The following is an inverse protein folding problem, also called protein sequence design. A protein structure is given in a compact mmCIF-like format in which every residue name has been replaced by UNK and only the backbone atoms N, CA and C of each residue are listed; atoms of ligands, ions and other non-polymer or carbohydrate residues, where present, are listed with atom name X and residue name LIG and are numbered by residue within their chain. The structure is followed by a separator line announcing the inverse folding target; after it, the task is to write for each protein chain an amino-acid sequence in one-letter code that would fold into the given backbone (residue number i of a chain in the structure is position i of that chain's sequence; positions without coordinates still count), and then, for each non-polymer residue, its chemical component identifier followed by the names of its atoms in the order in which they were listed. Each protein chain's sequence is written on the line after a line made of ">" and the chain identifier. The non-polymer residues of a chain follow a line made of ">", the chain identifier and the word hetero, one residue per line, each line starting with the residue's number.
data_IF_443251481198
#
_entry.id   IF_443251481198
#
_cell.length_a   1.000
_cell.length_b   1.000
_cell.length_c   1.000
_cell.angle_alpha   90.00
_cell.angle_beta   90.00
_cell.angle_gamma   90.00
#
_symmetry.space_group_name_H-M   'P 1'
#
loop_
_entity.id
_entity.type
_entity.pdbx_description
1 polymer ?
#
# COMPACT_ATOMS: atom_id res chain seq x y z
N UNK A 1 -6.12 0.89 2.86
CA UNK A 1 -4.96 0.57 2.49
C UNK A 1 -4.16 -1.17 1.84
N UNK A 2 -2.95 -1.26 0.89
CA UNK A 2 -2.87 -2.20 -0.10
C UNK A 2 -1.56 -2.28 0.21
N UNK A 3 -0.94 -3.09 -0.40
CA UNK A 3 0.20 -3.45 -0.96
C UNK A 3 0.47 -4.89 -2.03
N UNK A 4 0.87 -4.74 -3.16
CA UNK A 4 0.48 -5.01 -4.30
C UNK A 4 2.07 -5.14 -4.64
N UNK A 5 2.53 -6.65 -4.64
CA UNK A 5 3.90 -7.04 -5.39
C UNK A 5 3.25 -7.75 -6.58
N UNK A 6 4.22 -7.16 -7.52
CA UNK A 6 4.00 -8.34 -8.96
C UNK A 6 5.77 -9.25 -8.98
N UNK A 7 5.66 -10.70 -8.39
CA UNK A 7 6.62 -11.01 -8.68
C UNK A 7 7.11 -11.32 -10.20
N UNK A 8 8.16 -11.85 -10.23
CA UNK A 8 8.71 -12.39 -11.70
C UNK A 8 9.97 -12.80 -11.18
N UNK A 9 9.68 -14.76 -11.36
CA UNK A 9 10.66 -15.51 -10.68
C UNK A 9 10.75 -16.44 -12.23
N UNK A 10 12.38 -16.40 -12.32
CA UNK A 10 12.96 -16.93 -13.59
C UNK A 10 13.23 -18.43 -13.33
N UNK A 11 12.25 -19.17 -12.69
CA UNK A 11 12.57 -20.55 -12.37
C UNK A 11 11.43 -21.17 -12.67
N UNK A 12 11.20 -22.31 -12.60
CA UNK A 12 9.83 -23.38 -12.21
C UNK A 12 9.90 -23.78 -11.19
N UNK A 13 10.72 -23.16 -9.91
CA UNK A 13 10.17 -24.04 -8.51
C UNK A 13 9.48 -23.34 -8.07
N UNK A 14 8.62 -23.65 -6.72
CA UNK A 14 7.88 -22.96 -5.59
C UNK A 14 7.89 -22.22 -4.44
N UNK A 15 7.41 -21.28 -4.67
CA UNK A 15 7.71 -19.96 -3.60
C UNK A 15 6.76 -19.84 -3.02
N UNK A 16 6.65 -19.37 -1.43
CA UNK A 16 5.98 -18.78 -0.74
C UNK A 16 6.61 -17.03 -0.42
N UNK A 17 5.78 -16.18 -0.22
CA UNK A 17 6.03 -15.03 -0.65
C UNK A 17 5.46 -13.98 0.78
N UNK A 18 6.35 -13.22 1.67
CA UNK A 18 5.45 -12.30 2.80
C UNK A 18 6.73 -10.88 2.45
N UNK A 19 5.69 -10.44 3.53
CA UNK A 19 6.34 -8.79 4.20
C UNK A 19 7.03 -8.95 5.51
N UNK A 20 7.79 -8.88 5.89
CA UNK A 20 8.73 -8.40 6.85
C UNK A 20 8.34 -7.22 7.44
N UNK A 21 7.30 -6.97 8.76
CA UNK A 21 6.85 -5.61 8.74
C UNK A 21 7.91 -4.74 9.54
N UNK A 22 7.91 -3.51 10.19
CA UNK A 22 8.61 -3.15 11.06
C UNK A 22 7.97 -2.29 12.23
N UNK A 23 6.66 -2.97 12.71
CA UNK A 23 6.33 -3.18 13.48
C UNK A 23 5.80 -4.65 13.76
N UNK A 24 5.41 -4.78 15.20
CA UNK A 24 5.01 -6.29 15.44
C UNK A 24 4.21 -6.37 15.40
N UNK A 25 2.72 -5.79 14.98
CA UNK A 25 1.32 -5.96 14.38
C UNK A 25 1.03 -4.68 13.12
N UNK A 26 -0.13 -4.66 12.58
CA UNK A 26 -0.61 -4.11 11.38
C UNK A 26 -1.95 -3.95 11.88
N UNK A 27 -2.40 -2.38 11.97
CA UNK A 27 -3.64 -1.76 12.28
C UNK A 27 -4.28 -2.58 13.79
N UNK A 28 -5.37 -2.88 13.70
CA UNK A 28 -5.97 -3.46 14.83
C UNK A 28 -5.95 -4.77 15.35
N UNK A 29 -4.96 -5.36 14.70
CA UNK A 29 -5.17 -6.86 14.94
C UNK A 29 -3.53 -7.02 14.88
N UNK A 30 -3.04 -7.83 16.31
CA UNK A 30 -1.71 -8.13 16.44
C UNK A 30 -1.56 -9.44 15.17
N UNK A 31 -0.22 -9.73 15.23
CA UNK A 31 0.46 -10.95 14.47
C UNK A 31 0.28 -12.07 15.16
N UNK A 32 -0.75 -12.93 14.37
CA UNK A 32 -1.08 -14.08 15.40
C UNK A 32 0.23 -15.05 15.56
N UNK A 33 0.56 -15.11 16.78
CA UNK A 33 0.77 -15.88 17.87
C UNK A 33 1.25 -17.89 17.35
N UNK A 34 0.09 -17.86 16.91
CA UNK A 34 -0.27 -19.13 16.74
C UNK A 34 -0.49 -19.76 15.09
N UNK A 35 -0.05 -20.59 14.63
CA UNK A 35 -0.52 -21.58 13.10
C UNK A 35 -2.20 -21.18 13.33
N UNK A 36 -2.77 -20.95 12.19
CA UNK A 36 -4.14 -21.23 12.02
C UNK A 36 -4.39 -22.16 10.29
N UNK A 37 -5.20 -23.08 10.35
CA UNK A 37 -5.42 -23.77 9.41
C UNK A 37 -5.98 -22.55 8.37
N UNK A 38 -6.42 -21.43 8.15
CA UNK A 38 -6.51 -20.61 7.20
C UNK A 38 -5.43 -19.64 7.01
N UNK A 39 -3.99 -20.27 7.04
CA UNK A 39 -2.80 -19.13 7.11
C UNK A 39 -1.92 -19.93 5.47
N UNK A 40 -2.59 -20.71 4.85
CA UNK A 40 -2.00 -21.64 3.73
C UNK A 40 -1.23 -22.89 4.24
N UNK A 41 0.01 -23.56 4.13
CA UNK A 41 0.56 -24.38 5.14
C UNK A 41 1.69 -23.95 5.66
N UNK A 42 1.12 -25.35 7.05
CA UNK A 42 1.66 -24.96 8.32
C UNK A 42 3.45 -25.18 8.21
N UNK A 43 3.58 -25.83 7.16
CA UNK A 43 5.44 -25.69 7.34
C UNK A 43 5.55 -24.55 7.16
N UNK A 44 5.63 -23.67 6.00
CA UNK A 44 5.66 -22.38 5.10
C UNK A 44 5.92 -21.77 6.52
N UNK A 45 4.53 -21.61 7.09
CA UNK A 45 4.51 -21.03 8.39
C UNK A 45 5.79 -20.87 8.98
N UNK A 46 5.76 -22.30 9.97
CA UNK A 46 6.82 -22.69 10.71
C UNK A 46 8.25 -22.28 9.97
N UNK A 47 8.29 -22.12 9.20
CA UNK A 47 9.76 -22.21 8.44
C UNK A 47 9.30 -19.99 8.46
N UNK A 48 8.60 -19.71 7.83
CA UNK A 48 8.66 -17.99 8.34
C UNK A 48 8.53 -17.77 10.02
N UNK A 49 8.14 -18.02 10.82
CA UNK A 49 8.31 -17.93 12.40
C UNK A 49 9.46 -18.03 13.04
N UNK A 50 10.33 -18.97 11.93
CA UNK A 50 11.74 -19.45 12.54
C UNK A 50 12.88 -18.69 12.07
N UNK A 51 12.21 -17.81 10.80
CA UNK A 51 13.32 -17.18 10.21
C UNK A 51 13.80 -15.83 11.03
N UNK A 52 15.27 -16.02 11.18
CA UNK A 52 16.44 -14.61 11.76
C UNK A 52 15.94 -13.32 11.08
N UNK A 53 15.03 -12.82 11.26
CA UNK A 53 14.62 -11.56 10.52
C UNK A 53 15.41 -10.22 10.68
N UNK A 54 15.92 -9.35 10.15
CA UNK A 54 16.52 -7.95 10.51
C UNK A 54 16.17 -7.16 11.44
N UNK A 55 16.84 -6.79 12.41
CA UNK A 55 16.45 -5.91 13.46
C UNK A 55 15.72 -5.08 13.44
N UNK A 56 14.34 -5.17 14.33
CA UNK A 56 13.16 -4.45 13.91
C UNK A 56 12.25 -4.59 13.07
N UNK A 57 12.43 -5.64 12.29
CA UNK A 57 10.97 -6.35 11.36
C UNK A 57 11.08 -7.68 11.57
N UNK A 58 9.84 -7.78 11.82
CA UNK A 58 8.92 -9.25 12.49
C UNK A 58 7.75 -9.87 10.77
N UNK A 59 7.80 -10.93 10.75
CA UNK A 59 7.15 -12.18 10.45
C UNK A 59 5.60 -11.43 10.92
N UNK A 60 4.67 -11.21 10.27
CA UNK A 60 3.25 -10.68 10.83
C UNK A 60 2.15 -11.92 10.36
N UNK A 61 2.69 -13.00 10.28
CA UNK A 61 1.62 -14.32 10.18
C UNK A 61 1.04 -14.33 8.67
N UNK A 62 0.95 -13.20 7.86
CA UNK A 62 0.83 -13.04 6.26
C UNK A 62 1.82 -13.61 5.28
N UNK A 63 1.11 -14.73 4.46
CA UNK A 63 1.97 -15.35 3.58
C UNK A 63 1.02 -15.57 2.22
N UNK A 64 1.47 -15.86 1.16
CA UNK A 64 0.91 -16.82 -0.33
C UNK A 64 2.19 -17.70 -0.72
N UNK A 65 1.28 -19.03 -1.03
CA UNK A 65 2.24 -19.88 -1.81
C UNK A 65 2.17 -19.67 -3.52
N UNK A 66 2.76 -20.15 -4.08
CA UNK A 66 2.88 -19.51 -5.63
C UNK A 66 3.61 -21.33 -5.97
N UNK A 67 2.99 -21.60 -7.32
CA UNK A 67 3.81 -22.85 -7.74
C UNK A 67 3.77 -23.14 -9.22
N UNK A 68 4.87 -23.08 -9.59
CA UNK A 68 5.42 -22.81 -10.70
C UNK A 68 5.02 -22.03 -11.91
N UNK A 69 4.74 -20.59 -11.72
CA UNK A 69 4.51 -20.01 -12.25
C UNK A 69 5.64 -18.47 -12.33
N UNK A 70 6.19 -18.16 -13.22
CA UNK A 70 6.85 -16.93 -13.60
C UNK A 70 6.48 -15.70 -13.56
N UNK A 71 5.27 -15.72 -13.85
CA UNK A 71 4.71 -14.57 -13.09
C UNK A 71 3.57 -14.56 -12.25
N UNK A 72 3.46 -13.60 -10.71
CA UNK A 72 2.70 -13.79 -9.71
C UNK A 72 2.34 -12.56 -9.48
N UNK A 73 1.30 -12.68 -8.12
CA UNK A 73 0.79 -11.38 -7.78
C UNK A 73 0.09 -11.55 -6.12
N UNK A 74 1.14 -11.16 -5.88
CA UNK A 74 1.39 -10.83 -4.32
C UNK A 74 -0.10 -9.42 -3.83
N UNK A 75 -0.67 -9.78 -2.71
CA UNK A 75 -1.83 -8.88 -2.60
C UNK A 75 -1.60 -8.48 -1.33
N UNK A 76 -1.37 -7.69 -0.28
CA UNK A 76 -1.52 -7.35 1.32
C UNK A 76 -2.69 -6.28 1.44
N UNK A 77 -4.36 -6.71 1.18
CA UNK A 77 -4.95 -5.83 1.40
C UNK A 77 -5.74 -5.25 2.74
N UNK A 78 -5.21 -5.71 3.54
CA UNK A 78 -5.77 -5.09 4.88
C UNK A 78 -4.47 -4.52 6.00
N UNK A 79 -4.11 -3.31 6.00
CA UNK A 79 -3.40 -2.73 6.97
C UNK A 79 -1.97 -3.60 6.65
N UNK A 80 -1.49 -3.12 5.69
CA UNK A 80 0.09 -3.66 5.65
C UNK A 80 0.56 -3.06 6.05
N UNK A 81 2.11 -3.19 6.60
CA UNK A 81 3.20 -2.61 7.10
C UNK A 81 3.44 -1.54 6.63
N UNK A 82 4.19 -0.05 6.81
CA UNK A 82 4.54 0.88 6.16
C UNK A 82 5.65 0.61 5.44
N UNK A 83 6.70 -0.23 6.15
CA UNK A 83 7.64 -0.45 6.08
C UNK A 83 8.63 -1.42 5.86
N UNK A 84 8.67 -2.39 5.12
CA UNK A 84 9.04 -3.85 5.29
C UNK A 84 10.05 -4.14 4.05
N UNK A 85 10.46 -5.59 4.67
CA UNK A 85 11.27 -5.83 3.79
C UNK A 85 10.21 -7.36 2.62
N UNK A 86 10.63 -7.85 1.43
CA UNK A 86 10.19 -9.02 0.83
C UNK A 86 11.07 -9.95 1.20
N UNK A 87 10.72 -11.08 1.81
CA UNK A 87 11.14 -11.98 2.01
C UNK A 87 10.61 -13.32 1.02
N UNK A 88 11.19 -14.36 0.41
CA UNK A 88 11.07 -15.44 -0.60
C UNK A 88 11.18 -16.83 0.88
N UNK A 89 10.49 -17.90 0.38
CA UNK A 89 10.89 -18.83 0.60
C UNK A 89 10.94 -19.94 -0.45
N UNK A 90 12.02 -20.78 -0.66
CA UNK A 90 11.63 -21.81 -1.90
C UNK A 90 11.35 -22.93 -1.14
N UNK A 91 10.14 -23.21 -1.20
CA UNK A 91 9.60 -24.15 -0.90
C UNK A 91 10.34 -25.92 -1.40
N UNK A 92 11.12 -25.72 -2.23
CA UNK A 92 11.43 -27.01 -2.65
C UNK A 92 13.45 -27.24 -2.03
N UNK A 93 13.79 -26.45 -1.90
CA UNK A 93 15.00 -26.20 -1.67
C UNK A 93 15.17 -25.80 0.09
N UNK A 94 14.44 -25.21 0.51
CA UNK A 94 13.75 -24.37 2.06
C UNK A 94 15.04 -23.64 2.14
N UNK A 95 15.20 -22.50 1.22
CA UNK A 95 16.27 -21.71 0.80
C UNK A 95 15.39 -20.44 1.10
N UNK A 96 16.06 -19.09 1.88
CA UNK A 96 14.86 -18.00 2.22
C UNK A 96 15.79 -17.06 1.54
N UNK A 97 15.39 -15.89 0.36
CA UNK A 97 15.67 -14.89 -0.24
C UNK A 97 15.06 -13.44 0.35
N UNK A 98 16.03 -12.52 0.70
CA UNK A 98 15.62 -10.83 1.17
C UNK A 98 15.80 -10.02 0.28
N UNK A 99 15.10 -9.00 0.14
CA UNK A 99 15.05 -7.71 -0.61
C UNK A 99 16.47 -7.06 0.11
N UNK A 100 17.24 -6.89 -0.96
CA UNK A 100 18.40 -5.96 0.18
C UNK A 100 18.29 -4.81 1.12
N UNK A 101 17.47 -4.10 0.64
CA UNK A 101 16.73 -3.07 1.51
C UNK A 101 15.39 -2.76 1.84
N UNK A 102 14.57 -2.45 2.60
CA UNK A 102 13.43 -2.42 3.05
C UNK A 102 12.63 -1.15 2.27
N UNK A 103 11.36 -1.32 1.68
CA UNK A 103 10.96 -0.97 0.68
C UNK A 103 9.77 0.17 1.90
N UNK A 104 9.59 1.12 1.55
CA UNK A 104 8.66 2.24 2.17
C UNK A 104 7.23 2.49 1.14
N UNK A 105 6.02 2.32 1.80
CA UNK A 105 4.94 2.55 0.96
C UNK A 105 4.62 4.06 0.53
N UNK A 106 4.59 4.38 -0.70
CA UNK A 106 4.38 5.61 -1.18
C UNK A 106 3.06 5.97 -0.96
N UNK A 107 1.66 5.41 -1.19
CA UNK A 107 0.47 6.02 -1.32
C UNK A 107 -0.16 4.57 -0.79
N UNK A 108 -1.43 5.04 -0.44
CA UNK A 108 -2.88 3.90 0.39
C UNK A 108 -2.55 2.86 -0.87
N UNK A 109 -2.46 3.08 -1.35
CA UNK A 109 -2.28 1.73 -2.46
C UNK A 109 -0.79 1.78 -3.28
N UNK A 110 -0.27 1.08 -2.73
CA UNK A 110 1.60 1.12 -3.33
C UNK A 110 1.84 -0.42 -3.87
N UNK A 111 1.92 -0.36 -5.53
CA UNK A 111 2.66 -1.19 -6.39
C UNK A 111 3.81 -1.22 -6.77
N UNK A 112 4.37 -3.04 -6.45
CA UNK A 112 5.85 -2.74 -6.39
C UNK A 112 6.19 -3.85 -7.53
N UNK A 113 7.35 -3.95 -8.32
CA UNK A 113 8.27 -5.29 -8.70
C UNK A 113 8.72 -5.44 -8.19
N UNK A 114 8.70 -7.02 -8.00
CA UNK A 114 10.12 -7.89 -7.56
C UNK A 114 10.66 -8.99 -8.70
N UNK A 115 11.61 -8.39 -9.15
CA UNK A 115 12.61 -9.33 -9.99
C UNK A 115 13.42 -10.38 -9.34
N UNK A 116 13.23 -11.56 -9.25
CA UNK A 116 14.04 -12.20 -8.53
C UNK A 116 14.88 -13.58 -9.60
N UNK A 117 15.84 -13.57 -9.89
CA UNK A 117 16.98 -14.63 -9.96
C UNK A 117 17.35 -15.35 -9.42
N UNK A 118 16.98 -16.80 -9.09
CA UNK A 118 17.21 -17.75 -7.39
C UNK A 118 18.85 -18.55 -8.19
N UNK A 119 19.36 -17.99 -9.20
CA UNK A 119 20.82 -18.53 -9.94
C UNK A 119 21.69 -17.96 -8.56
N UNK A 120 21.19 -16.44 -8.85
CA UNK A 120 22.33 -15.60 -8.56
C UNK A 120 21.92 -15.08 -7.03
N UNK A 121 20.89 -15.61 -6.53
CA UNK A 121 20.33 -14.92 -5.69
C UNK A 121 19.83 -13.51 -5.28
N UNK A 122 20.05 -12.77 -6.10
CA UNK A 122 19.86 -11.38 -7.17
C UNK A 122 18.25 -11.20 -6.57
N UNK A 123 17.61 -10.08 -5.65
CA UNK A 123 16.16 -9.94 -5.99
C UNK A 123 16.37 -8.02 -5.83
N UNK A 124 15.36 -7.63 -7.12
CA UNK A 124 15.29 -5.93 -7.00
C UNK A 124 14.13 -5.46 -7.08
N UNK A 125 13.97 -4.99 -5.58
CA UNK A 125 12.47 -4.63 -6.00
C UNK A 125 12.37 -3.20 -5.91
N UNK A 126 11.25 -2.38 -6.92
CA UNK A 126 11.46 -1.28 -7.85
C UNK A 126 9.85 -0.90 -7.84
N UNK A 127 9.10 0.42 -7.91
CA UNK A 127 8.20 0.70 -8.69
C UNK A 127 8.79 1.49 -10.12
N UNK A 128 7.16 1.40 -11.09
CA UNK A 128 7.28 2.26 -11.84
C UNK A 128 7.10 3.86 -11.38
N UNK A 129 6.65 4.20 -10.64
CA UNK A 129 5.40 4.82 -10.47
C UNK A 129 6.34 5.89 -9.68
N UNK A 130 6.95 7.43 -10.07
CA UNK A 130 7.78 8.13 -9.56
C UNK A 130 6.69 9.38 -8.91
N UNK A 131 7.50 10.27 -8.02
CA UNK A 131 6.76 11.18 -7.60
C UNK A 131 6.09 12.37 -7.95
N UNK A 132 6.16 12.80 -9.80
CA UNK A 132 5.85 12.99 -10.68
C UNK A 132 4.38 12.47 -11.00
N UNK A 133 4.23 10.98 -10.86
CA UNK A 133 2.98 10.51 -11.61
C UNK A 133 2.05 10.75 -10.02
N UNK A 134 2.38 10.78 -9.11
CA UNK A 134 1.79 10.83 -7.29
C UNK A 134 0.89 12.25 -7.28
N UNK A 135 1.95 13.22 -8.12
CA UNK A 135 1.43 14.54 -8.18
C UNK A 135 0.76 14.56 -9.66
N UNK A 136 0.82 14.41 -10.75
CA UNK A 136 -0.25 14.25 -11.60
C UNK A 136 -1.26 13.68 -11.29
N UNK A 137 -1.69 12.53 -10.51
CA UNK A 137 -2.99 11.75 -10.31
C UNK A 137 -3.53 13.17 -9.26
N UNK A 138 -3.15 13.42 -7.96
CA UNK A 138 -3.10 14.40 -7.33
C UNK A 138 -3.94 15.41 -8.37
N UNK A 139 -3.20 15.86 -9.00
CA UNK A 139 -4.03 17.23 -9.34
C UNK A 139 -4.95 16.98 -10.13
N UNK A 140 -5.05 15.73 -10.90
CA UNK A 140 -5.99 15.39 -11.61
C UNK A 140 -7.04 15.27 -10.86
N UNK A 141 -7.25 14.84 -10.21
CA UNK A 141 -8.05 14.51 -9.20
C UNK A 141 -8.96 15.36 -8.63
N UNK A 142 -8.29 16.98 -8.00
CA UNK A 142 -8.45 17.91 -7.96
C UNK A 142 -8.70 18.65 -8.87
N UNK A 143 -8.19 18.68 -9.85
CA UNK A 143 -9.06 19.15 -11.09
C UNK A 143 -10.35 18.74 -11.00
N UNK A 144 -10.85 17.59 -11.93
CA UNK A 144 -11.80 17.21 -11.93
C UNK A 144 -13.22 17.68 -11.15
N UNK A 145 -12.64 17.29 -9.54
CA UNK A 145 -13.73 17.53 -8.34
C UNK A 145 -13.85 18.87 -8.53
N UNK A 146 -12.98 20.05 -9.02
CA UNK A 146 -13.61 21.30 -8.48
C UNK A 146 -14.60 21.92 -10.05
N UNK A 147 -14.42 21.06 -10.90
CA UNK A 147 -14.76 21.34 -12.24
C UNK A 147 -16.36 21.09 -11.99
N UNK A 148 -16.65 20.01 -11.22
CA UNK A 148 -17.62 19.61 -11.20
C UNK A 148 -18.33 20.20 -10.48
N UNK A 149 -17.59 20.39 -9.28
CA UNK A 149 -18.43 21.03 -8.06
C UNK A 149 -19.00 22.90 -8.71
N UNK A 150 -17.85 23.55 -9.39
CA UNK A 150 -18.09 24.53 -10.16
C UNK A 150 -19.30 24.47 -11.16
N UNK A 151 -19.52 23.35 -11.70
CA UNK A 151 -20.65 23.40 -12.49
C UNK A 151 -21.90 23.25 -12.08
N UNK A 152 -21.88 22.45 -10.60
CA UNK A 152 -22.70 21.75 -9.71
C UNK A 152 -23.35 23.28 -9.05
N UNK A 153 -22.33 23.89 -8.68
CA UNK A 153 -22.59 25.37 -7.79
C UNK A 153 -22.92 26.31 -9.14
N UNK A 154 -22.73 25.93 -10.11
CA UNK A 154 -23.51 27.54 -11.39
C UNK A 154 -24.64 26.88 -11.64
N UNK A 155 -25.15 25.98 -11.96
CA UNK A 155 -26.22 25.08 -12.07
C UNK A 155 -27.58 25.40 -11.24
N UNK A 156 -26.92 25.08 -9.41
CA UNK A 156 -27.76 25.47 -8.47
C UNK A 156 -27.96 26.91 -8.49
N UNK A 157 -27.37 27.54 -8.16
CA UNK A 157 -27.05 29.02 -7.73
C UNK A 157 -27.59 29.56 -8.66
N UNK A 158 -27.38 29.66 -10.09
CA UNK A 158 -27.05 30.47 -10.86
C UNK A 158 -26.47 31.91 -11.38
N UNK A 159 -25.08 31.49 -10.63
CA UNK A 159 -23.87 32.62 -10.49
C UNK A 159 -24.00 33.72 -11.07
N UNK A 160 -24.68 34.57 -10.68
CA UNK A 160 -24.70 35.84 -11.72
C UNK A 160 -23.78 37.12 -11.74
N UNK A 161 -22.84 37.18 -10.37
CA UNK A 161 -22.08 38.50 -9.89
C UNK A 161 -20.73 37.50 -9.84
N UNK A 162 -19.67 38.04 -9.93
CA UNK A 162 -18.02 37.91 -10.45
C UNK A 162 -17.92 37.66 -9.16
N UNK A 163 -18.06 38.13 -8.30
CA UNK A 163 -17.58 38.40 -6.64
C UNK A 163 -18.26 37.06 -6.22
N UNK A 164 -19.61 36.52 -6.51
CA UNK A 164 -20.04 35.18 -6.12
C UNK A 164 -19.17 33.91 -6.68
N UNK A 165 -19.26 34.27 -7.63
CA UNK A 165 -18.11 33.30 -8.80
C UNK A 165 -16.66 32.93 -7.89
N UNK A 166 -15.93 33.55 -7.03
CA UNK A 166 -14.67 34.28 -6.72
C UNK A 166 -14.30 33.92 -5.37
N UNK A 167 -16.07 33.60 -4.47
CA UNK A 167 -15.88 33.12 -3.44
C UNK A 167 -16.31 32.00 -3.20
N UNK A 168 -17.02 31.46 -3.98
CA UNK A 168 -17.24 29.90 -4.37
C UNK A 168 -16.10 29.60 -4.62
N UNK A 169 -15.26 29.79 -6.09
CA UNK A 169 -14.28 29.03 -6.30
C UNK A 169 -13.28 28.86 -5.20
N UNK A 170 -13.30 30.05 -4.18
CA UNK A 170 -12.13 30.23 -3.47
C UNK A 170 -12.38 29.62 -2.27
N UNK A 171 -13.37 29.03 -2.03
CA UNK A 171 -13.69 28.66 -0.54
C UNK A 171 -13.78 26.81 -1.06
N UNK A 172 -14.34 26.76 -2.64
CA UNK A 172 -14.28 25.34 -3.11
C UNK A 172 -12.87 24.56 -2.60
N UNK A 173 -12.20 25.36 -3.83
CA UNK A 173 -10.71 25.33 -3.79
C UNK A 173 -9.93 24.68 -2.84
N UNK A 174 -10.14 25.94 -1.67
CA UNK A 174 -9.42 25.84 -0.06
C UNK A 174 -9.93 24.48 0.70
N UNK A 175 -11.23 24.46 0.09
CA UNK A 175 -11.34 22.78 0.77
C UNK A 175 -10.94 21.84 0.53
N UNK A 176 -11.48 21.70 -0.67
CA UNK A 176 -11.12 20.43 -1.98
C UNK A 176 -9.21 20.10 -1.55
N UNK A 177 -8.39 21.37 -1.23
CA UNK A 177 -7.22 21.38 -0.62
C UNK A 177 -6.65 20.42 0.69
N UNK A 178 -7.28 21.30 1.25
CA UNK A 178 -7.40 20.53 2.70
C UNK A 178 -7.96 19.22 2.93
N UNK A 179 -9.01 18.47 1.94
CA UNK A 179 -9.64 17.16 1.75
C UNK A 179 -8.27 16.44 1.23
N UNK A 180 -7.94 16.85 -0.05
CA UNK A 180 -7.06 15.61 -0.31
C UNK A 180 -5.72 15.81 0.40
N UNK A 181 -5.08 16.74 1.03
CA UNK A 181 -3.82 16.27 2.21
C UNK A 181 -4.26 15.47 3.21
N UNK A 182 -5.66 15.96 3.87
CA UNK A 182 -6.09 14.87 4.68
C UNK A 182 -6.26 13.44 4.31
N UNK A 183 -6.84 13.28 3.05
CA UNK A 183 -6.79 11.69 2.72
C UNK A 183 -5.52 11.19 2.72
N UNK A 184 -4.25 12.38 1.57
CA UNK A 184 -3.38 11.97 1.20
C UNK A 184 -2.69 11.50 2.94
N UNK A 185 -2.39 12.51 3.71
CA UNK A 185 -1.44 12.03 4.81
C UNK A 185 -2.17 11.71 5.94
N UNK A 186 -3.26 11.81 6.31
CA UNK A 186 -4.24 11.33 7.20
C UNK A 186 -4.59 10.04 7.44
N UNK A 187 -5.18 9.31 6.37
CA UNK A 187 -5.19 7.94 5.74
C UNK A 187 -4.20 7.23 5.86
N UNK A 188 -2.51 7.74 5.29
CA UNK A 188 -1.67 7.18 5.01
C UNK A 188 -0.98 6.91 6.48
N UNK A 189 -0.76 7.76 7.02
CA UNK A 189 0.43 8.24 8.48
C UNK A 189 -1.04 7.76 9.73
N UNK A 190 -1.77 8.04 9.84
CA UNK A 190 -2.59 7.97 10.93
C UNK A 190 -3.67 7.01 11.13
N UNK A 191 -3.83 6.34 10.02
CA UNK A 191 -4.12 4.97 9.78
C UNK A 191 -6.07 5.61 9.77
N UNK A 192 -6.53 4.49 8.87
CA UNK A 192 -8.21 4.22 8.85
C UNK A 192 -8.90 4.91 9.71
N UNK A 193 -8.80 4.95 10.98
CA UNK A 193 -9.85 5.85 11.92
C UNK A 193 -9.82 6.80 12.06
N UNK A 194 -8.44 7.24 12.55
CA UNK A 194 -7.97 8.61 12.75
C UNK A 194 -8.06 9.30 11.38
N UNK A 195 -7.54 9.05 10.40
CA UNK A 195 -7.92 9.62 9.19
C UNK A 195 -9.69 9.79 8.85
N UNK A 196 -10.16 8.54 9.03
CA UNK A 196 -11.56 9.00 8.68
C UNK A 196 -12.31 9.99 9.24
N UNK A 197 -11.43 10.24 10.69
CA UNK A 197 -12.39 11.30 11.64
C UNK A 197 -11.88 12.69 11.32
N UNK A 198 -10.94 12.62 11.20
CA UNK A 198 -10.05 13.71 10.51
C UNK A 198 -10.96 14.48 8.92
N UNK A 199 -11.35 13.68 7.64
CA UNK A 199 -12.41 13.61 7.06
C UNK A 199 -13.25 14.12 7.17
N UNK A 200 -14.16 13.32 7.93
CA UNK A 200 -15.86 13.30 8.48
C UNK A 200 -15.61 14.38 9.00
N UNK A 201 -14.59 15.17 10.29
CA UNK A 201 -14.68 16.56 10.66
C UNK A 201 -14.53 17.87 9.32
N UNK A 202 -13.62 17.72 8.61
CA UNK A 202 -13.27 18.38 7.64
C UNK A 202 -14.64 18.76 6.40
N UNK A 203 -15.58 17.85 6.41
CA UNK A 203 -16.63 17.94 5.59
C UNK A 203 -17.95 18.75 6.53
N UNK A 204 -17.87 18.94 7.76
CA UNK A 204 -18.57 19.54 8.78
C UNK A 204 -18.26 20.81 9.13
N UNK A 205 -16.99 21.42 8.41
CA UNK A 205 -16.90 22.68 8.58
C UNK A 205 -16.86 23.77 7.30
#
# INVERSE_FOLDING_TARGET
>A
PSVTLRLYIYNDQNYAVTLLGNTESTGPWSAPSAYGDWMGSREVWEAFQAYDAPEGYYFLGYFKEYFGDTEQTFTWGYYPPQKFYVLLYNMDTGVFSISKEPVQRYAFDSEWQVLFDPEDGWMHVYTNRTDSDQISLFTSRLLITLILELALGALVFGLREKAQQNLIGGVNLATQLALNLVLHYGLFYLGPWAGFALYAGTEVL
#
